data_IF_518317481769
#
_entry.id   IF_518317481769
#
_cell.length_a   1.000
_cell.length_b   1.000
_cell.length_c   1.000
_cell.angle_alpha   90.00
_cell.angle_beta   90.00
_cell.angle_gamma   90.00
#
_symmetry.space_group_name_H-M   'P 1'
#
loop_
_entity.id
_entity.type
_entity.pdbx_description
1 polymer ?
#
# COMPACT_ATOMS: atom_id res chain seq x y z
N UNK A 1 -20.09 -7.03 0.60
CA UNK A 1 -19.63 -6.97 1.92
C UNK A 1 -19.26 -5.43 1.56
N UNK A 2 -19.37 -4.33 2.88
CA UNK A 2 -18.92 -2.73 2.33
C UNK A 2 -18.41 -2.36 3.61
N UNK A 3 -17.35 -2.72 2.95
CA UNK A 3 -15.61 -2.04 3.97
C UNK A 3 -15.15 -0.88 3.68
N UNK A 4 -15.67 -0.07 5.21
CA UNK A 4 -14.95 1.02 4.55
C UNK A 4 -13.20 1.25 5.07
N UNK A 5 -12.24 1.49 4.36
CA UNK A 5 -11.10 1.62 4.80
C UNK A 5 -10.76 3.33 4.81
N UNK A 6 -10.17 3.36 6.35
CA UNK A 6 -9.46 4.76 6.18
C UNK A 6 -7.89 4.94 6.83
N UNK A 7 -7.37 5.22 5.98
CA UNK A 7 -5.61 4.84 6.05
C UNK A 7 -4.73 6.33 6.29
N UNK A 8 -3.71 6.27 6.48
CA UNK A 8 -2.69 7.45 6.28
C UNK A 8 -1.69 6.70 5.70
N UNK A 9 -0.68 7.41 4.96
CA UNK A 9 0.89 7.22 4.55
C UNK A 9 1.50 8.07 5.53
N UNK A 10 2.68 6.71 5.62
CA UNK A 10 3.94 7.22 6.14
C UNK A 10 4.39 8.13 5.65
N UNK A 11 5.75 8.61 6.17
CA UNK A 11 6.35 9.87 5.50
C UNK A 11 7.45 9.06 3.91
N UNK A 12 8.13 10.15 3.38
CA UNK A 12 8.53 9.83 1.87
C UNK A 12 9.56 9.18 2.86
N UNK A 13 10.89 8.25 1.89
CA UNK A 13 11.79 7.68 1.86
C UNK A 13 12.98 8.91 1.87
N UNK A 14 13.61 8.47 2.90
CA UNK A 14 14.87 10.07 3.85
C UNK A 14 15.86 9.94 2.31
N UNK A 15 16.11 11.20 2.22
CA UNK A 15 17.26 11.66 0.88
C UNK A 15 18.51 12.39 2.19
N UNK A 16 18.97 10.91 2.13
CA UNK A 16 20.54 11.22 2.71
C UNK A 16 21.22 12.43 1.95
N UNK A 17 20.81 13.69 2.49
CA UNK A 17 21.97 14.77 2.11
C UNK A 17 23.34 14.62 2.56
N UNK A 18 23.84 13.24 2.87
CA UNK A 18 25.78 13.30 2.75
C UNK A 18 25.92 12.84 1.64
N UNK A 19 27.28 13.96 1.22
CA UNK A 19 28.13 14.26 0.14
C UNK A 19 28.90 13.17 -0.28
N UNK A 20 28.62 14.47 -1.82
CA UNK A 20 29.71 13.65 -2.79
C UNK A 20 29.76 12.05 -3.52
N UNK A 21 28.68 11.35 -4.93
CA UNK A 21 29.03 10.97 -5.64
C UNK A 21 27.90 10.59 -6.13
N UNK A 22 27.77 11.52 -7.33
CA UNK A 22 26.69 11.36 -9.28
C UNK A 22 27.06 10.13 -9.26
N UNK A 23 26.55 8.84 -9.72
CA UNK A 23 26.81 7.55 -9.64
C UNK A 23 27.13 6.61 -8.65
N UNK A 24 26.72 5.48 -8.52
CA UNK A 24 26.35 4.23 -7.94
C UNK A 24 26.22 4.11 -6.22
N UNK A 25 24.98 4.92 -6.25
CA UNK A 25 24.21 4.43 -4.84
C UNK A 25 22.99 3.84 -5.07
N UNK A 26 22.67 2.82 -5.98
CA UNK A 26 21.27 2.70 -6.48
C UNK A 26 20.67 1.52 -5.49
N UNK A 27 21.22 1.16 -4.98
CA UNK A 27 20.70 -0.45 -3.98
C UNK A 27 20.65 -0.61 -2.78
N UNK A 28 20.11 0.01 -2.24
CA UNK A 28 19.10 -0.20 -0.81
C UNK A 28 17.76 0.99 -1.00
N UNK A 29 17.21 0.29 -1.64
CA UNK A 29 15.85 1.37 -2.10
C UNK A 29 14.70 1.45 -0.42
N UNK A 30 15.09 2.57 -0.07
CA UNK A 30 15.00 2.75 1.23
C UNK A 30 13.27 2.60 1.78
N UNK A 31 12.82 1.42 1.92
CA UNK A 31 11.70 1.54 2.78
C UNK A 31 11.62 1.94 4.11
N UNK A 32 12.73 2.93 4.26
CA UNK A 32 12.87 3.35 5.55
C UNK A 32 12.87 4.83 5.37
N UNK A 33 12.18 5.83 6.34
CA UNK A 33 12.14 7.33 6.52
C UNK A 33 13.38 7.94 6.94
N UNK A 34 13.99 8.99 6.67
CA UNK A 34 14.76 9.77 7.21
C UNK A 34 14.99 9.54 8.92
N UNK A 35 14.67 9.14 9.60
CA UNK A 35 14.97 8.69 10.54
C UNK A 35 15.61 7.45 11.08
N UNK A 36 15.30 6.70 10.06
CA UNK A 36 15.78 5.04 10.01
C UNK A 36 14.67 4.05 10.33
N UNK A 37 13.40 4.79 10.76
CA UNK A 37 12.13 3.63 11.27
C UNK A 37 11.66 3.61 9.56
N UNK A 38 10.96 2.14 9.98
CA UNK A 38 9.99 1.21 9.04
C UNK A 38 8.74 2.69 8.63
N UNK A 39 9.23 2.95 7.11
CA UNK A 39 7.70 3.47 6.69
C UNK A 39 6.73 2.71 6.58
N UNK A 40 5.63 3.21 7.27
CA UNK A 40 3.90 3.02 6.46
C UNK A 40 3.61 2.71 5.58
N UNK A 41 3.03 2.02 4.51
CA UNK A 41 3.12 1.99 3.58
C UNK A 41 1.64 3.26 2.68
N UNK A 42 1.50 3.01 1.31
CA UNK A 42 0.56 3.93 1.16
C UNK A 42 -0.50 3.18 0.42
N UNK A 43 -1.89 3.43 -0.39
CA UNK A 43 -2.46 2.57 -0.46
C UNK A 43 -2.46 1.44 -1.56
N UNK A 44 -1.45 1.62 -2.37
CA UNK A 44 -1.04 0.40 -3.38
C UNK A 44 0.18 -0.55 -2.72
N UNK A 45 0.69 -0.23 -1.70
CA UNK A 45 2.12 -0.96 -0.84
C UNK A 45 1.65 -2.25 -1.00
N UNK A 46 0.07 -2.70 -0.73
CA UNK A 46 -0.38 -3.93 -0.41
C UNK A 46 -1.40 -4.25 -1.53
N UNK A 47 -1.00 -3.84 -3.03
CA UNK A 47 -1.46 -3.92 -3.95
C UNK A 47 -0.87 -5.02 -4.63
N UNK A 48 -1.36 -5.82 -5.41
CA UNK A 48 -0.16 -6.85 -5.95
C UNK A 48 -0.62 -6.45 -8.14
N UNK A 49 -0.97 -5.64 -8.32
CA UNK A 49 -1.89 -5.23 -9.00
C UNK A 49 -1.73 -3.38 -9.56
N UNK A 50 -1.07 -2.87 -10.63
CA UNK A 50 -1.06 -1.71 -10.73
C UNK A 50 -2.33 -0.51 -11.03
N UNK A 51 -2.52 0.15 -10.79
CA UNK A 51 -3.57 0.73 -11.42
C UNK A 51 -3.91 1.06 -12.35
N UNK A 52 -4.78 0.14 -12.73
CA UNK A 52 -5.79 0.12 -14.83
C UNK A 52 -6.60 0.53 -14.91
N UNK A 53 -6.90 0.96 -15.87
CA UNK A 53 -8.31 1.70 -16.10
C UNK A 53 -9.74 0.47 -16.29
N UNK A 54 -10.24 1.30 -14.61
CA UNK A 54 -10.97 0.96 -14.10
C UNK A 54 -12.88 1.46 -14.43
N UNK A 55 -12.96 1.96 -15.77
CA UNK A 55 -14.19 2.77 -16.17
C UNK A 55 -14.30 2.15 -16.95
N UNK A 56 -13.36 2.36 -17.91
CA UNK A 56 -13.83 1.69 -19.42
C UNK A 56 -14.12 0.41 -19.22
N UNK A 57 -15.11 -0.25 -20.50
CA UNK A 57 -15.94 -1.75 -20.16
C UNK A 57 -16.92 -2.12 -19.15
N UNK A 58 -16.89 -1.24 -18.18
CA UNK A 58 -18.10 -1.20 -16.73
C UNK A 58 -19.15 -0.46 -17.12
N UNK A 59 -20.07 -1.29 -16.83
CA UNK A 59 -21.64 -0.41 -17.00
C UNK A 59 -22.00 0.38 -15.96
N UNK A 60 -22.42 1.54 -16.08
CA UNK A 60 -22.91 2.90 -14.75
C UNK A 60 -22.95 2.17 -13.45
N UNK A 61 -23.53 0.57 -13.30
CA UNK A 61 -24.00 0.04 -11.91
C UNK A 61 -22.47 -0.43 -11.30
N UNK A 62 -21.47 -0.60 -12.42
CA UNK A 62 -20.21 -1.25 -11.54
C UNK A 62 -19.23 -0.41 -11.83
N UNK A 63 -19.74 1.07 -11.70
CA UNK A 63 -18.77 2.07 -11.59
C UNK A 63 -19.34 2.89 -10.20
N UNK A 64 -20.38 2.82 -9.66
CA UNK A 64 -21.05 3.57 -8.83
C UNK A 64 -21.04 2.12 -7.85
N UNK A 65 -20.76 2.61 -6.88
CA UNK A 65 -20.39 2.08 -5.81
C UNK A 65 -22.00 2.62 -4.93
N UNK A 66 -23.33 1.70 -4.73
CA UNK A 66 -24.37 1.46 -4.20
C UNK A 66 -23.96 1.54 -2.55
N UNK A 67 -23.19 2.14 -1.55
CA UNK A 67 -22.85 2.26 -0.47
C UNK A 67 -24.19 2.71 0.75
N UNK A 68 -24.01 1.52 1.93
CA UNK A 68 -25.39 1.60 2.93
C UNK A 68 -24.97 3.37 3.33
N UNK A 69 -26.67 4.12 3.70
CA UNK A 69 -26.68 5.63 3.43
C UNK A 69 -25.89 5.30 5.05
N UNK A 70 -24.74 5.90 5.60
CA UNK A 70 -24.01 6.41 6.76
C UNK A 70 -22.71 6.10 6.88
N UNK A 71 -22.47 5.15 5.78
CA UNK A 71 -20.83 4.44 5.49
C UNK A 71 -20.07 5.80 5.06
N UNK A 72 -20.35 6.69 4.16
CA UNK A 72 -19.62 8.00 4.33
C UNK A 72 -19.18 8.23 5.30
N UNK A 73 -20.45 8.86 6.27
CA UNK A 73 -20.57 9.89 7.41
C UNK A 73 -19.56 9.05 8.65
N UNK A 74 -19.25 7.38 8.59
CA UNK A 74 -18.60 6.91 9.77
C UNK A 74 -16.93 6.89 9.12
N UNK A 75 -16.73 6.83 7.87
CA UNK A 75 -15.09 6.82 7.15
C UNK A 75 -14.73 8.41 7.40
N UNK A 76 -15.77 9.65 7.14
CA UNK A 76 -15.34 10.89 7.59
C UNK A 76 -15.15 10.85 8.75
N UNK A 77 -15.95 11.01 9.65
CA UNK A 77 -15.52 10.81 10.92
C UNK A 77 -14.31 10.14 11.46
N UNK A 78 -14.14 9.02 11.14
CA UNK A 78 -12.72 8.13 11.86
C UNK A 78 -11.24 9.07 10.82
N UNK A 79 -11.15 9.69 9.17
CA UNK A 79 -10.51 10.28 8.69
C UNK A 79 -10.15 11.75 9.94
N UNK A 80 -11.40 12.23 9.80
CA UNK A 80 -10.82 13.40 10.64
C UNK A 80 -10.22 13.59 12.41
N UNK A 81 -10.98 12.58 13.01
CA UNK A 81 -10.26 11.76 14.16
C UNK A 81 -8.88 11.29 14.30
N UNK A 82 -8.52 10.64 13.22
CA UNK A 82 -7.28 10.05 12.61
C UNK A 82 -6.31 11.03 12.28
N UNK A 83 -6.56 11.86 11.54
CA UNK A 83 -5.74 13.22 11.24
C UNK A 83 -5.20 14.02 12.52
N UNK A 84 -6.23 14.44 13.09
CA UNK A 84 -6.10 15.25 14.05
C UNK A 84 -5.00 14.82 15.12
N UNK A 85 -5.15 12.94 15.43
CA UNK A 85 -4.24 12.58 16.72
C UNK A 85 -3.12 12.65 15.49
N UNK A 86 -2.95 12.36 14.63
CA UNK A 86 -1.45 12.69 13.83
C UNK A 86 -0.97 13.94 13.92
N UNK A 87 -1.47 15.00 14.25
CA UNK A 87 -1.19 16.36 14.03
C UNK A 87 -0.76 16.42 15.85
N UNK A 88 -1.28 15.72 16.55
CA UNK A 88 -0.69 16.12 17.89
C UNK A 88 -0.10 14.89 18.41
N UNK A 89 0.39 13.83 17.55
CA UNK A 89 1.69 13.21 17.92
C UNK A 89 2.98 13.65 17.71
N UNK A 90 4.19 13.49 18.38
CA UNK A 90 5.27 14.39 18.52
C UNK A 90 5.71 13.53 17.64
N UNK A 91 5.80 12.64 16.68
CA UNK A 91 6.59 12.83 15.84
C UNK A 91 5.74 13.04 14.51
N UNK A 92 4.36 13.46 14.65
CA UNK A 92 3.76 13.66 13.34
C UNK A 92 3.56 12.25 12.23
N UNK A 93 4.35 13.15 10.81
CA UNK A 93 4.37 12.20 9.70
C UNK A 93 4.94 10.77 10.54
N UNK A 94 6.08 11.23 11.03
CA UNK A 94 6.89 9.91 11.04
C UNK A 94 6.37 8.64 11.94
N UNK A 95 5.34 9.09 12.95
CA UNK A 95 4.93 8.43 14.16
C UNK A 95 4.27 6.94 13.73
N UNK A 96 4.89 5.97 14.17
CA UNK A 96 4.63 4.64 14.21
C UNK A 96 3.40 4.21 13.77
N UNK A 97 2.60 3.24 13.21
CA UNK A 97 1.59 2.65 13.25
C UNK A 97 1.16 1.72 14.54
N UNK A 98 0.04 1.91 14.97
CA UNK A 98 -0.27 1.21 15.91
C UNK A 98 -1.46 0.78 16.04
N UNK A 99 -1.64 -0.73 16.57
CA UNK A 99 -2.89 -1.33 16.48
C UNK A 99 -2.95 -2.24 18.04
N UNK A 100 -4.25 -2.40 18.16
CA UNK A 100 -5.19 -2.80 19.43
C UNK A 100 -4.20 -3.34 20.33
N UNK A 101 -3.41 -3.00 21.47
CA UNK A 101 -2.69 -4.06 22.39
C UNK A 101 -1.26 -3.47 22.19
N UNK A 102 -1.11 -2.49 20.95
CA UNK A 102 0.67 -2.21 21.23
C UNK A 102 -0.53 -0.55 22.17
N UNK A 103 0.59 -0.64 23.62
CA UNK A 103 -0.09 0.03 24.95
C UNK A 103 1.18 1.59 24.20
N UNK A 104 0.56 2.45 23.26
CA UNK A 104 1.00 4.13 23.36
C UNK A 104 -0.02 4.65 24.40
N UNK A 105 0.99 4.96 25.30
CA UNK A 105 -0.05 6.14 26.41
C UNK A 105 0.25 7.53 25.84
N UNK A 106 -0.72 7.64 24.51
CA UNK A 106 -1.20 8.87 23.80
C UNK A 106 -2.76 9.15 24.45
N UNK A 107 -2.27 10.62 24.90
CA UNK A 107 -3.64 11.60 25.01
C UNK A 107 -4.58 11.13 24.52
N UNK A 108 -5.21 10.93 23.59
CA UNK A 108 -5.85 11.04 21.96
C UNK A 108 -6.19 9.41 21.46
N UNK A 109 -5.25 8.75 22.08
CA UNK A 109 -5.28 7.24 21.91
C UNK A 109 -4.48 6.93 20.74
N UNK A 110 -4.92 5.79 20.39
CA UNK A 110 -4.37 4.71 19.35
C UNK A 110 -4.24 5.54 18.33
N UNK A 111 -3.06 5.55 17.16
CA UNK A 111 -2.33 6.40 15.96
C UNK A 111 -2.44 4.73 14.87
N UNK A 112 -3.70 4.57 14.51
CA UNK A 112 -3.47 2.96 13.35
C UNK A 112 -3.00 3.60 11.89
N UNK A 113 -2.39 2.79 11.38
CA UNK A 113 -2.01 3.09 9.86
C UNK A 113 -2.89 2.89 9.15
N UNK A 114 -3.79 1.65 9.22
CA UNK A 114 -5.14 1.47 8.56
C UNK A 114 -6.20 0.93 9.34
N UNK A 115 -7.61 1.84 8.84
CA UNK A 115 -8.60 1.28 9.95
C UNK A 115 -10.03 0.67 8.65
N UNK A 116 -10.10 -0.77 8.92
CA UNK A 116 -11.11 -1.32 8.02
C UNK A 116 -12.44 -1.42 9.11
N UNK A 117 -13.48 -1.07 8.41
CA UNK A 117 -14.93 -1.04 9.18
C UNK A 117 -15.93 -2.29 8.24
N UNK A 118 -16.38 -2.89 9.09
CA UNK A 118 -17.84 -3.60 8.58
C UNK A 118 -18.99 -3.47 9.13
N UNK A 119 -19.93 -2.97 8.36
CA UNK A 119 -21.51 -2.81 8.92
C UNK A 119 -22.29 -3.77 9.05
N UNK A 120 -22.11 -4.95 8.12
CA UNK A 120 -22.70 -6.09 8.46
C UNK A 120 -22.17 -7.12 9.47
N UNK A 121 -20.60 -6.93 10.03
CA UNK A 121 -20.40 -7.80 11.30
C UNK A 121 -20.35 -6.95 12.33
N UNK A 122 -20.74 -5.48 12.63
CA UNK A 122 -20.05 -4.43 13.36
C UNK A 122 -18.87 -4.47 14.16
N UNK A 123 -18.00 -4.63 13.22
CA UNK A 123 -16.21 -4.79 13.72
C UNK A 123 -15.76 -3.57 13.10
N UNK A 124 -14.77 -3.66 13.57
CA UNK A 124 -13.38 -2.29 12.98
C UNK A 124 -12.57 -2.94 13.92
N UNK A 125 -10.97 -3.39 12.55
CA UNK A 125 -10.11 -3.78 12.12
C UNK A 125 -9.08 -2.54 12.19
N UNK A 126 -8.07 -2.61 13.10
CA UNK A 126 -6.82 -2.16 12.87
C UNK A 126 -6.05 -2.49 12.29
N UNK A 127 -5.16 -2.10 11.11
CA UNK A 127 -4.19 -2.89 10.49
C UNK A 127 -2.74 -2.33 10.11
N UNK A 128 -1.90 -2.71 10.07
CA UNK A 128 -0.17 -2.26 10.19
C UNK A 128 0.09 -2.53 8.45
N UNK A 129 0.78 -1.93 7.56
CA UNK A 129 0.70 -2.33 6.35
C UNK A 129 2.39 -1.56 6.38
N UNK A 130 3.34 -1.97 5.71
CA UNK A 130 4.85 -1.59 5.39
C UNK A 130 4.75 -0.70 3.58
N UNK A 131 5.74 0.32 3.81
CA UNK A 131 6.30 0.47 2.57
C UNK A 131 7.28 -0.97 1.67
N UNK A 132 6.22 -1.26 0.56
CA UNK A 132 7.41 -1.78 -0.30
C UNK A 132 7.83 -1.33 -1.28
N UNK A 133 9.65 -1.84 -1.41
CA UNK A 133 10.40 -1.40 -2.68
C UNK A 133 9.92 -1.34 -4.24
N UNK A 134 9.00 -2.55 -3.96
CA UNK A 134 8.53 -2.88 -5.44
C UNK A 134 6.78 -1.93 -5.81
N UNK A 135 6.28 -1.36 -5.04
CA UNK A 135 5.68 -0.22 -4.86
C UNK A 135 5.48 0.80 -6.05
N UNK A 136 4.25 0.45 -6.74
CA UNK A 136 4.09 1.07 -8.16
C UNK A 136 3.82 3.00 -7.72
N UNK A 137 3.62 3.21 -6.46
CA UNK A 137 3.34 4.40 -6.14
C UNK A 137 4.79 5.62 -5.46
N UNK A 138 4.42 4.59 -4.51
CA UNK A 138 5.80 5.19 -2.73
C UNK A 138 7.15 4.95 -3.10
N UNK A 139 7.17 4.00 -4.22
CA UNK A 139 8.40 3.38 -3.93
C UNK A 139 9.64 4.56 -4.59
N UNK A 140 10.92 4.17 -4.28
CA UNK A 140 11.83 5.52 -4.42
C UNK A 140 12.12 5.59 -5.88
N UNK A 141 12.23 4.29 -6.43
CA UNK A 141 12.41 4.25 -8.06
C UNK A 141 11.52 5.30 -8.58
N UNK A 142 10.04 5.36 -8.21
CA UNK A 142 9.02 5.88 -9.04
C UNK A 142 9.12 7.13 -8.18
N UNK A 143 9.69 7.44 -6.97
CA UNK A 143 9.61 8.75 -6.64
C UNK A 143 10.76 9.54 -7.61
N UNK A 144 11.57 9.06 -8.06
CA UNK A 144 12.94 9.42 -8.64
C UNK A 144 12.53 10.11 -9.94
N UNK A 145 11.73 8.88 -10.56
CA UNK A 145 11.70 9.44 -11.90
C UNK A 145 10.46 10.77 -11.94
N UNK A 146 9.77 10.62 -11.21
CA UNK A 146 8.76 11.49 -11.10
C UNK A 146 9.60 13.27 -10.94
N UNK A 147 10.42 13.12 -9.88
CA UNK A 147 11.36 14.43 -9.58
C UNK A 147 12.40 14.52 -10.56
N UNK A 148 12.90 13.30 -11.38
CA UNK A 148 13.67 13.99 -12.34
C UNK A 148 12.63 14.31 -13.81
N UNK A 149 11.82 13.67 -14.30
CA UNK A 149 10.88 13.87 -15.46
C UNK A 149 9.75 15.02 -14.84
N UNK A 150 9.11 14.79 -14.09
CA UNK A 150 8.02 15.41 -13.74
C UNK A 150 6.91 15.12 -14.47
N UNK A 151 6.07 16.01 -15.19
CA UNK A 151 5.01 15.86 -15.91
C UNK A 151 5.19 14.61 -17.33
N UNK A 152 6.51 14.49 -17.91
CA UNK A 152 6.79 13.83 -18.74
C UNK A 152 6.37 12.18 -18.55
N UNK A 153 7.14 12.30 -17.19
CA UNK A 153 7.09 10.29 -16.61
C UNK A 153 5.79 10.71 -16.15
N UNK A 154 4.47 11.28 -15.71
CA UNK A 154 2.58 11.36 -15.84
C UNK A 154 2.67 10.99 -16.76
N UNK A 155 2.62 11.81 -18.08
CA UNK A 155 2.23 11.58 -19.17
C UNK A 155 2.56 10.47 -19.43
N UNK A 156 3.72 9.62 -19.56
CA UNK A 156 4.02 8.37 -19.83
C UNK A 156 3.35 6.95 -19.10
N UNK A 157 3.19 7.33 -17.75
CA UNK A 157 2.72 6.50 -16.94
C UNK A 157 1.03 6.36 -17.18
N UNK A 158 0.47 6.88 -17.34
CA UNK A 158 -0.93 7.18 -18.20
C UNK A 158 -1.54 6.13 -19.34
N UNK A 159 -0.51 6.64 -20.55
CA UNK A 159 -0.48 6.59 -22.03
C UNK A 159 -0.12 4.60 -21.47
N UNK A 160 0.94 4.29 -20.83
CA UNK A 160 1.18 3.12 -20.81
C UNK A 160 1.47 2.29 -19.58
N UNK A 161 0.12 1.46 -19.52
CA UNK A 161 -0.32 0.80 -18.28
C UNK A 161 0.90 -0.25 -17.47
N UNK A 162 1.56 -0.68 -18.38
CA UNK A 162 3.18 -1.62 -18.02
C UNK A 162 4.46 -0.75 -17.31
N UNK A 163 4.33 0.45 -17.76
CA UNK A 163 5.74 0.98 -17.49
C UNK A 163 5.65 1.46 -15.80
N UNK A 164 4.48 1.46 -14.85
CA UNK A 164 4.78 1.17 -13.61
C UNK A 164 5.65 -0.14 -12.80
N UNK A 165 4.56 -1.26 -13.75
CA UNK A 165 5.20 -2.31 -13.39
C UNK A 165 6.75 -2.89 -13.60
N UNK A 166 7.11 -1.86 -14.79
CA UNK A 166 8.66 -2.40 -15.23
C UNK A 166 9.31 -1.82 -14.58
N UNK A 167 9.16 -0.63 -14.05
CA UNK A 167 10.42 0.63 -13.38
C UNK A 167 10.21 -0.15 -12.05
N UNK A 168 8.94 -0.29 -11.00
CA UNK A 168 9.09 -0.97 -10.47
C UNK A 168 9.72 -2.33 -9.78
N UNK A 169 9.70 -3.19 -10.67
CA UNK A 169 10.32 -4.67 -10.53
C UNK A 169 9.07 -5.64 -10.42
N UNK A 170 7.91 -5.23 -10.37
CA UNK A 170 7.15 -5.75 -9.93
C UNK A 170 6.28 -6.63 -10.88
N UNK A 171 6.27 -6.48 -12.12
CA UNK A 171 6.61 -7.49 -13.46
C UNK A 171 6.79 -8.77 -13.30
N UNK A 172 8.29 -8.98 -13.09
CA UNK A 172 8.96 -9.90 -12.49
C UNK A 172 8.97 -10.43 -11.16
N UNK A 173 8.54 -9.98 -10.11
CA UNK A 173 7.66 -10.34 -8.90
C UNK A 173 6.78 -11.32 -9.39
N UNK A 174 5.78 -10.38 -10.16
CA UNK A 174 4.56 -11.96 -10.86
C UNK A 174 5.20 -12.66 -11.17
N UNK A 175 5.96 -12.96 -11.83
CA UNK A 175 6.17 -13.84 -13.23
C UNK A 175 7.23 -14.92 -12.16
N UNK A 176 7.70 -14.76 -11.09
CA UNK A 176 8.65 -15.32 -9.82
C UNK A 176 7.50 -16.00 -9.23
N UNK A 177 6.37 -15.74 -8.93
CA UNK A 177 5.16 -16.10 -8.13
C UNK A 177 4.21 -17.21 -8.75
N UNK A 178 4.01 -16.98 -9.88
CA UNK A 178 2.96 -17.78 -10.71
C UNK A 178 4.47 -19.29 -11.38
N UNK A 179 5.61 -18.87 -11.33
CA UNK A 179 6.51 -20.00 -11.60
C UNK A 179 6.40 -20.85 -9.90
N UNK A 180 6.60 -20.13 -8.71
CA UNK A 180 6.26 -21.07 -7.79
C UNK A 180 5.12 -22.09 -7.50
N UNK A 181 3.93 -20.99 -8.10
CA UNK A 181 2.94 -21.69 -7.55
C UNK A 181 2.36 -22.98 -9.05
N UNK A 182 2.84 -23.47 -9.89
CA UNK A 182 3.29 -23.93 -10.73
C UNK A 182 3.75 -25.46 -10.43
N UNK A 183 4.66 -25.17 -9.58
CA UNK A 183 5.86 -26.36 -8.73
C UNK A 183 5.15 -27.44 -8.10
N UNK A 184 4.28 -26.57 -7.23
CA UNK A 184 3.19 -27.07 -6.05
C UNK A 184 1.83 -27.67 -6.46
N UNK A 185 1.84 -27.88 -7.66
CA UNK A 185 0.75 -28.67 -8.17
C UNK A 185 1.32 -29.68 -8.87
N UNK A 186 2.24 -30.02 -8.62
CA UNK A 186 2.96 -31.25 -9.77
C UNK A 186 3.40 -32.99 -8.66
N UNK A 187 2.71 -32.21 -7.56
CA UNK A 187 3.22 -33.33 -6.96
C UNK A 187 2.07 -33.67 -5.85
N UNK A 188 0.69 -34.84 -6.60
CA UNK A 188 -0.18 -35.61 -5.80
C UNK A 188 -1.32 -36.45 -6.70
N UNK A 189 -1.61 -36.99 -7.30
CA UNK A 189 -2.48 -37.69 -7.24
C UNK A 189 -1.91 -39.07 -8.48
N UNK A 190 -1.31 -39.40 -8.32
CA UNK A 190 -0.98 -40.65 -8.73
C UNK A 190 -0.56 -42.30 -8.06
N UNK A 191 -1.31 -43.58 -7.55
CA UNK A 191 -1.46 -44.36 -6.91
C UNK A 191 -2.23 -44.41 -5.57
N UNK A 192 -3.26 -45.26 -5.61
CA UNK A 192 -3.27 -46.44 -5.95
C UNK A 192 -4.74 -47.17 -5.73
N UNK A 193 -5.48 -47.82 -6.62
CA UNK A 193 -6.73 -49.41 -6.25
C UNK A 193 -6.21 -49.43 -5.68
N UNK A 194 -6.86 -49.51 -4.24
CA UNK A 194 -6.78 -51.16 -3.76
C UNK A 194 -8.42 -51.45 -2.85
N UNK A 195 -8.82 -51.98 -3.74
CA UNK A 195 -10.51 -53.35 -3.06
C UNK A 195 -9.77 -53.61 -1.99
N UNK A 196 -11.04 -53.38 -0.22
CA UNK A 196 -11.16 -54.58 0.15
C UNK A 196 -12.45 -54.22 1.14
#
# INVERSE_FOLDING_TARGET
MTVNLVMRHGAGPGINCEGSSVVAATDKLSTKDALGHQRLGCYFCNDVVAPVDSVSNRTLDQQCTVTRPGLASIASGRTADLFARMLHHPDGIHAPGEVAGTNGEHLLGLLPHQIRGSLSQYNLLTLLGYSSSNCTACSSGVLSEYRRRGMDFVMQVINEPTYLEDLTGLTDLMKSAAYSQVEWLDETDEDELVDI
#
